data_IF_923552975414
#
_entry.id   IF_923552975414
#
_cell.length_a   1.000
_cell.length_b   1.000
_cell.length_c   1.000
_cell.angle_alpha   90.00
_cell.angle_beta   90.00
_cell.angle_gamma   90.00
#
_symmetry.space_group_name_H-M   'P 1'
#
loop_
_entity.id
_entity.type
_entity.pdbx_description
1 polymer ?
#
# COMPACT_ATOMS: atom_id res chain seq x y z
N UNK A 1 -61.88 -9.19 -31.37
CA UNK A 1 -60.55 -9.53 -30.21
C UNK A 1 -59.88 -8.31 -29.77
N UNK A 2 -59.71 -7.25 -29.01
CA UNK A 2 -59.47 -6.07 -28.16
C UNK A 2 -57.56 -6.08 -28.45
N UNK A 3 -57.25 -5.23 -29.33
CA UNK A 3 -55.91 -5.28 -29.61
C UNK A 3 -55.22 -4.90 -28.14
N UNK A 4 -54.72 -5.84 -27.34
CA UNK A 4 -53.90 -5.49 -26.40
C UNK A 4 -52.25 -4.46 -25.82
N UNK A 5 -52.79 -3.79 -25.96
CA UNK A 5 -51.73 -2.64 -25.75
C UNK A 5 -50.73 -2.51 -24.52
N UNK A 6 -49.24 -2.49 -24.96
CA UNK A 6 -48.40 -2.52 -23.84
C UNK A 6 -46.82 -1.57 -24.17
N UNK A 7 -46.79 -1.44 -22.51
CA UNK A 7 -45.72 0.00 -22.78
C UNK A 7 -44.27 -0.79 -22.25
N UNK A 8 -43.56 -0.16 -23.33
CA UNK A 8 -41.90 -0.44 -22.78
C UNK A 8 -41.30 1.09 -21.92
N UNK A 9 -40.34 1.07 -20.99
CA UNK A 9 -40.18 2.20 -20.81
C UNK A 9 -38.76 2.38 -20.91
N UNK A 10 -38.13 3.25 -20.93
CA UNK A 10 -36.63 4.25 -20.62
C UNK A 10 -36.43 5.55 -19.89
N UNK A 11 -35.25 5.49 -19.35
CA UNK A 11 -35.00 6.55 -18.90
C UNK A 11 -34.41 7.71 -19.61
N UNK A 12 -35.47 8.73 -19.20
CA UNK A 12 -34.76 10.08 -19.26
C UNK A 12 -33.32 10.54 -19.81
N UNK A 13 -32.56 10.75 -19.90
CA UNK A 13 -30.67 11.03 -19.74
C UNK A 13 -30.73 11.81 -18.65
N UNK A 14 -29.74 11.43 -18.03
CA UNK A 14 -29.19 12.28 -16.95
C UNK A 14 -28.75 13.39 -17.24
N UNK A 15 -29.12 14.94 -16.89
CA UNK A 15 -28.28 16.29 -17.41
C UNK A 15 -26.75 16.05 -17.32
N UNK A 16 -26.64 15.68 -17.82
CA UNK A 16 -24.25 16.46 -17.35
C UNK A 16 -24.59 17.93 -16.98
N UNK A 17 -23.93 18.15 -16.16
CA UNK A 17 -24.34 18.67 -14.92
C UNK A 17 -24.61 20.14 -15.60
N UNK A 18 -24.53 20.50 -16.49
CA UNK A 18 -24.25 21.98 -17.65
C UNK A 18 -25.92 22.19 -18.22
N UNK A 19 -26.79 21.22 -18.14
CA UNK A 19 -27.99 21.32 -18.74
C UNK A 19 -28.91 22.31 -18.27
N UNK A 20 -29.31 23.56 -18.72
CA UNK A 20 -30.31 24.81 -18.43
C UNK A 20 -31.10 23.58 -18.37
N UNK A 21 -33.00 23.85 -18.67
CA UNK A 21 -33.95 23.32 -19.35
C UNK A 21 -34.41 23.51 -20.72
N UNK A 22 -33.08 23.74 -21.34
CA UNK A 22 -33.25 24.10 -23.05
C UNK A 22 -33.05 22.85 -24.01
N UNK A 23 -32.79 21.17 -23.19
CA UNK A 23 -31.65 20.75 -24.37
C UNK A 23 -33.07 18.91 -23.63
N UNK A 24 -33.80 18.74 -23.83
CA UNK A 24 -34.66 17.18 -23.16
C UNK A 24 -33.96 17.05 -24.95
N UNK A 25 -33.83 15.70 -24.96
CA UNK A 25 -33.61 15.15 -25.91
C UNK A 25 -34.41 15.07 -27.16
N UNK A 26 -33.99 15.76 -28.22
CA UNK A 26 -34.84 16.04 -29.43
C UNK A 26 -35.09 14.16 -29.66
N UNK A 27 -34.61 13.24 -29.90
CA UNK A 27 -34.65 11.47 -30.07
C UNK A 27 -34.56 10.65 -29.21
N UNK A 28 -35.83 10.06 -29.09
CA UNK A 28 -35.60 9.05 -27.77
C UNK A 28 -35.76 7.45 -28.32
N UNK A 29 -35.10 6.76 -27.80
CA UNK A 29 -35.11 5.55 -28.45
C UNK A 29 -36.57 4.69 -27.76
N UNK A 30 -37.55 4.04 -28.82
CA UNK A 30 -38.49 3.66 -28.74
C UNK A 30 -39.00 2.20 -28.46
N UNK A 31 -38.29 1.27 -28.95
CA UNK A 31 -38.14 -0.08 -29.45
C UNK A 31 -36.76 -0.92 -30.09
N UNK A 32 -36.13 -1.95 -29.03
CA UNK A 32 -35.03 -2.30 -29.14
C UNK A 32 -35.04 -3.31 -30.48
N UNK A 33 -34.04 -3.50 -31.15
CA UNK A 33 -33.84 -4.68 -32.00
C UNK A 33 -33.79 -6.02 -31.20
N UNK A 34 -34.66 -7.23 -32.31
CA UNK A 34 -35.02 -8.63 -31.92
C UNK A 34 -35.54 -8.55 -30.23
N UNK A 35 -35.05 -9.86 -29.50
CA UNK A 35 -36.14 -10.03 -28.09
C UNK A 35 -35.79 -8.92 -27.19
N UNK A 36 -36.77 -8.83 -26.53
CA UNK A 36 -36.46 -7.96 -25.22
C UNK A 36 -37.81 -8.43 -23.95
N UNK A 37 -37.74 -8.02 -22.91
CA UNK A 37 -38.37 -8.38 -21.78
C UNK A 37 -38.50 -7.60 -20.77
N UNK A 38 -39.98 -7.30 -20.61
CA UNK A 38 -40.34 -6.08 -19.61
C UNK A 38 -39.76 -6.61 -17.80
N UNK A 39 -39.92 -5.56 -17.07
CA UNK A 39 -39.83 -5.63 -15.88
C UNK A 39 -41.33 -6.58 -15.67
N UNK A 40 -42.29 -6.68 -15.77
CA UNK A 40 -43.21 -7.53 -16.02
C UNK A 40 -42.83 -8.92 -16.06
N UNK A 41 -41.88 -9.15 -17.10
CA UNK A 41 -41.24 -10.61 -17.31
C UNK A 41 -41.90 -10.98 -18.85
N UNK A 42 -42.77 -9.99 -19.19
CA UNK A 42 -43.73 -10.32 -20.31
C UNK A 42 -42.25 -10.14 -21.45
N UNK A 43 -42.11 -10.70 -22.52
CA UNK A 43 -41.09 -10.76 -23.68
C UNK A 43 -41.73 -10.62 -24.94
N UNK A 44 -40.93 -9.98 -25.83
CA UNK A 44 -41.67 -9.36 -27.18
C UNK A 44 -40.39 -9.76 -28.51
N UNK A 45 -40.57 -9.82 -29.46
CA UNK A 45 -40.05 -9.71 -30.49
C UNK A 45 -40.16 -8.48 -31.52
N UNK A 46 -39.31 -7.86 -31.90
CA UNK A 46 -38.75 -6.40 -32.84
C UNK A 46 -38.17 -7.21 -33.80
N UNK A 47 -38.70 -8.10 -34.75
CA UNK A 47 -38.61 -8.38 -36.08
C UNK A 47 -37.90 -7.78 -37.03
N UNK A 48 -38.09 -6.68 -37.41
CA UNK A 48 -38.32 -5.96 -38.57
C UNK A 48 -38.64 -4.28 -38.20
N UNK A 49 -37.58 -3.49 -37.43
CA UNK A 49 -38.15 -2.70 -37.26
C UNK A 49 -38.15 -1.53 -37.92
N UNK A 50 -37.87 -1.84 -39.11
CA UNK A 50 -38.01 -0.93 -40.51
C UNK A 50 -39.62 -0.98 -41.08
N UNK A 51 -40.57 -2.24 -41.02
CA UNK A 51 -41.46 -2.38 -40.94
C UNK A 51 -42.75 -1.93 -39.87
N UNK A 52 -42.05 -1.98 -38.53
CA UNK A 52 -42.73 -1.21 -37.39
C UNK A 52 -42.85 0.34 -37.34
N UNK A 53 -41.21 0.86 -38.23
CA UNK A 53 -41.35 2.39 -38.16
C UNK A 53 -42.50 2.46 -39.92
N UNK A 54 -42.46 2.35 -40.42
CA UNK A 54 -43.18 2.39 -41.94
C UNK A 54 -44.79 2.25 -41.70
N UNK A 55 -45.32 1.21 -40.90
CA UNK A 55 -46.69 1.30 -40.45
C UNK A 55 -46.55 2.17 -39.01
N UNK A 56 -46.00 2.98 -38.41
CA UNK A 56 -45.92 3.63 -37.51
C UNK A 56 -45.73 5.27 -37.73
N UNK A 57 -45.66 5.21 -38.98
CA UNK A 57 -45.51 6.97 -39.94
C UNK A 57 -46.41 7.56 -40.23
N UNK A 58 -47.54 6.48 -40.29
CA UNK A 58 -48.94 7.42 -40.62
C UNK A 58 -49.48 8.45 -40.03
N UNK A 59 -49.29 8.56 -38.53
CA UNK A 59 -49.65 9.54 -37.81
C UNK A 59 -48.47 9.99 -36.86
N UNK A 60 -48.97 11.02 -36.07
CA UNK A 60 -47.74 11.66 -35.02
C UNK A 60 -48.34 10.73 -33.69
N UNK A 61 -47.57 9.94 -33.19
CA UNK A 61 -47.62 9.51 -31.65
C UNK A 61 -47.70 10.41 -30.47
N UNK A 62 -48.87 10.17 -29.88
CA UNK A 62 -49.12 11.37 -28.66
C UNK A 62 -47.63 10.75 -27.77
N UNK A 63 -47.06 12.22 -26.87
CA UNK A 63 -46.37 11.60 -25.61
C UNK A 63 -47.68 12.10 -24.77
N UNK A 64 -48.05 10.97 -23.79
CA UNK A 64 -49.21 11.50 -22.47
C UNK A 64 -48.45 10.98 -21.24
N UNK A 65 -48.87 11.08 -19.96
CA UNK A 65 -48.98 11.15 -18.59
C UNK A 65 -49.39 9.81 -18.52
N UNK A 66 -48.41 8.73 -17.65
CA UNK A 66 -49.00 7.49 -17.15
C UNK A 66 -49.81 6.33 -17.72
N UNK A 67 -49.97 6.38 -19.49
CA UNK A 67 -50.50 6.04 -20.35
C UNK A 67 -51.99 6.20 -20.81
N UNK A 68 -52.39 8.00 -20.52
CA UNK A 68 -53.69 8.09 -20.75
C UNK A 68 -54.31 7.80 -22.09
N UNK A 69 -53.38 7.85 -23.26
CA UNK A 69 -53.95 7.71 -24.60
C UNK A 69 -54.54 6.27 -24.87
N UNK A 70 -54.12 5.11 -23.91
CA UNK A 70 -54.07 3.71 -23.79
C UNK A 70 -55.41 3.62 -22.44
N UNK A 71 -55.28 4.08 -21.21
CA UNK A 71 -56.47 3.99 -20.41
C UNK A 71 -57.34 4.56 -20.58
N UNK A 72 -57.34 5.84 -20.44
CA UNK A 72 -58.63 6.82 -20.64
C UNK A 72 -59.15 7.63 -22.02
N UNK A 73 -58.29 7.27 -22.95
CA UNK A 73 -58.49 7.40 -24.44
C UNK A 73 -59.59 6.51 -24.73
N UNK A 74 -59.85 5.36 -24.99
CA UNK A 74 -60.61 3.98 -25.07
C UNK A 74 -62.15 4.56 -23.95
N UNK A 75 -61.74 4.81 -23.06
CA UNK A 75 -63.16 5.58 -22.30
C UNK A 75 -63.63 6.82 -22.61
N UNK A 76 -63.08 7.42 -23.29
CA UNK A 76 -63.65 8.47 -24.36
C UNK A 76 -63.18 9.73 -22.67
N UNK A 77 -62.43 9.48 -21.84
CA UNK A 77 -61.57 10.64 -20.96
C UNK A 77 -61.02 11.58 -21.33
N UNK A 78 -60.60 12.71 -20.36
CA UNK A 78 -59.65 13.44 -20.82
C UNK A 78 -58.03 12.55 -21.37
N UNK A 79 -57.35 12.58 -22.42
CA UNK A 79 -56.17 11.78 -22.54
C UNK A 79 -55.07 12.82 -23.54
N UNK A 80 -54.57 14.64 -22.68
CA UNK A 80 -54.24 15.57 -23.20
C UNK A 80 -52.81 14.83 -23.75
N UNK A 81 -52.25 15.22 -25.05
CA UNK A 81 -50.83 15.12 -25.23
C UNK A 81 -50.34 16.24 -25.01
N UNK A 82 -48.73 15.59 -24.20
CA UNK A 82 -47.79 16.75 -23.73
C UNK A 82 -46.41 16.85 -24.32
N UNK A 83 -46.51 15.99 -25.82
CA UNK A 83 -45.44 16.02 -27.00
C UNK A 83 -46.15 15.71 -28.06
N UNK A 84 -45.62 14.84 -29.19
CA UNK A 84 -45.77 14.29 -29.80
C UNK A 84 -44.41 13.47 -30.00
N UNK A 85 -44.25 12.86 -31.20
CA UNK A 85 -43.04 11.82 -31.41
C UNK A 85 -43.64 12.09 -33.21
N UNK A 86 -43.01 12.78 -34.21
CA UNK A 86 -42.83 13.33 -35.48
C UNK A 86 -42.34 12.95 -36.32
N UNK A 87 -41.21 12.50 -36.32
CA UNK A 87 -40.23 10.96 -36.85
C UNK A 87 -39.96 10.25 -36.12
N UNK A 88 -39.58 8.92 -37.31
CA UNK A 88 -39.24 7.59 -36.64
C UNK A 88 -37.93 7.63 -37.38
N UNK A 89 -36.76 6.57 -36.96
CA UNK A 89 -35.60 6.25 -37.63
C UNK A 89 -35.61 5.46 -36.94
N UNK A 90 -34.67 3.89 -37.98
CA UNK A 90 -33.72 2.81 -37.09
C UNK A 90 -32.87 3.31 -37.34
N UNK A 91 -31.88 2.62 -35.95
CA UNK A 91 -30.54 2.96 -36.18
C UNK A 91 -29.80 1.74 -36.43
N UNK A 92 -28.39 2.26 -36.45
CA UNK A 92 -27.22 0.87 -36.97
C UNK A 92 -27.80 0.01 -36.10
N UNK A 93 -27.98 -0.28 -35.06
CA UNK A 93 -27.82 -1.24 -34.09
C UNK A 93 -29.67 -2.11 -33.85
N UNK A 94 -30.45 -1.43 -34.93
CA UNK A 94 -31.85 -1.50 -35.06
C UNK A 94 -32.92 -1.27 -34.42
N UNK A 95 -32.60 -0.29 -33.27
CA UNK A 95 -33.35 0.59 -32.45
C UNK A 95 -34.06 1.44 -33.41
N UNK A 96 -35.10 1.33 -33.03
CA UNK A 96 -36.14 2.19 -33.43
C UNK A 96 -36.46 3.31 -32.54
N UNK A 97 -35.63 4.18 -33.57
CA UNK A 97 -35.79 5.87 -32.48
C UNK A 97 -36.84 7.24 -32.74
N UNK A 98 -37.67 7.46 -32.07
CA UNK A 98 -38.62 8.95 -32.12
C UNK A 98 -37.64 10.28 -32.07
N UNK A 99 -38.29 10.91 -32.88
CA UNK A 99 -38.00 12.88 -32.58
C UNK A 99 -39.22 13.11 -31.91
N UNK A 100 -39.18 13.86 -30.63
CA UNK A 100 -40.37 14.51 -29.81
C UNK A 100 -39.85 15.86 -29.96
N UNK A 101 -41.47 16.57 -30.02
CA UNK A 101 -41.47 17.39 -29.89
C UNK A 101 -42.35 18.16 -29.08
N UNK A 102 -41.89 18.77 -27.67
CA UNK A 102 -42.21 18.71 -26.50
C UNK A 102 -43.56 20.02 -26.01
N UNK A 103 -44.38 19.96 -25.37
CA UNK A 103 -44.86 20.99 -24.94
C UNK A 103 -44.25 21.75 -24.00
N UNK A 104 -44.33 22.91 -23.86
CA UNK A 104 -44.44 23.54 -22.59
C UNK A 104 -44.43 22.96 -21.00
N UNK A 105 -45.76 22.67 -21.46
CA UNK A 105 -45.84 22.04 -20.24
C UNK A 105 -45.36 20.78 -19.82
N UNK A 106 -45.32 19.62 -20.66
CA UNK A 106 -43.91 18.92 -20.62
C UNK A 106 -42.22 18.66 -19.99
N UNK A 107 -42.23 20.46 -20.86
CA UNK A 107 -40.69 20.92 -20.45
C UNK A 107 -40.76 21.31 -18.97
N UNK A 108 -41.89 22.00 -18.25
CA UNK A 108 -42.06 22.15 -17.03
C UNK A 108 -42.14 21.09 -16.16
N UNK A 109 -42.78 19.97 -16.26
CA UNK A 109 -42.73 18.89 -15.68
C UNK A 109 -41.55 17.87 -15.27
N UNK A 110 -40.50 17.75 -16.47
CA UNK A 110 -39.67 17.45 -16.54
C UNK A 110 -38.51 18.33 -16.01
N UNK A 111 -38.85 19.18 -15.99
CA UNK A 111 -37.88 20.01 -15.08
C UNK A 111 -38.01 20.38 -14.03
N UNK A 112 -39.16 19.97 -13.25
CA UNK A 112 -39.64 19.38 -12.42
C UNK A 112 -39.49 18.58 -11.66
N UNK A 113 -39.04 17.49 -12.40
CA UNK A 113 -38.30 15.95 -12.26
C UNK A 113 -39.67 15.24 -11.96
N UNK A 114 -41.48 15.90 -12.16
CA UNK A 114 -42.51 15.25 -12.01
C UNK A 114 -42.45 13.44 -12.30
N UNK A 115 -41.93 13.27 -13.92
CA UNK A 115 -41.66 12.40 -14.37
C UNK A 115 -40.08 12.56 -14.40
N UNK A 116 -39.53 10.79 -14.73
CA UNK A 116 -38.38 10.63 -14.59
C UNK A 116 -37.94 9.46 -15.79
N UNK A 117 -38.83 8.86 -16.57
CA UNK A 117 -38.86 7.93 -17.02
C UNK A 117 -40.51 8.32 -18.20
N UNK A 118 -40.09 7.56 -19.75
CA UNK A 118 -40.80 7.45 -20.21
C UNK A 118 -41.24 6.22 -20.75
N UNK A 119 -42.29 5.79 -21.40
CA UNK A 119 -43.00 4.50 -21.61
C UNK A 119 -43.63 4.61 -23.14
N UNK A 120 -42.93 4.09 -24.31
CA UNK A 120 -43.46 3.56 -25.49
C UNK A 120 -44.55 2.34 -25.75
N UNK A 121 -45.42 2.91 -25.82
CA UNK A 121 -46.57 1.93 -26.28
C UNK A 121 -47.10 1.60 -27.33
N UNK A 122 -47.24 0.28 -27.26
CA UNK A 122 -46.80 -0.78 -29.01
C UNK A 122 -48.35 -1.70 -29.35
N UNK A 123 -48.53 -2.22 -30.14
CA UNK A 123 -49.11 -3.05 -30.61
C UNK A 123 -48.49 -4.20 -31.06
N UNK A 124 -48.94 -5.55 -30.83
CA UNK A 124 -47.83 -6.83 -30.62
C UNK A 124 -49.21 -7.82 -31.63
N UNK A 125 -48.68 -8.59 -32.25
CA UNK A 125 -49.45 -10.19 -32.70
C UNK A 125 -49.44 -11.31 -32.05
N UNK A 126 -50.23 -12.25 -32.06
CA UNK A 126 -50.19 -13.72 -31.10
C UNK A 126 -49.05 -13.92 -30.95
N UNK A 127 -48.02 -13.90 -31.37
CA UNK A 127 -46.31 -14.64 -31.23
C UNK A 127 -45.57 -13.80 -30.16
N UNK A 128 -45.90 -12.48 -29.81
CA UNK A 128 -45.93 -11.24 -29.15
C UNK A 128 -44.47 -10.61 -30.39
N UNK A 129 -45.04 -10.78 -31.46
CA UNK A 129 -44.01 -9.14 -32.07
C UNK A 129 -44.34 -7.89 -32.81
N UNK A 130 -43.55 -7.15 -32.28
CA UNK A 130 -44.01 -5.90 -32.25
C UNK A 130 -44.69 -5.46 -33.59
N UNK A 131 -45.19 -4.68 -33.97
CA UNK A 131 -46.25 -4.62 -34.98
C UNK A 131 -46.14 -3.03 -35.71
N UNK A 132 -46.72 -1.96 -34.40
CA UNK A 132 -46.74 -0.74 -34.52
C UNK A 132 -46.82 0.14 -33.32
N UNK A 133 -46.17 1.36 -32.98
CA UNK A 133 -46.13 2.43 -32.49
C UNK A 133 -47.46 2.96 -31.77
N UNK A 134 -47.81 3.04 -30.94
CA UNK A 134 -49.40 4.06 -30.37
C UNK A 134 -49.15 5.28 -29.45
N UNK A 135 -48.25 5.00 -28.42
CA UNK A 135 -48.15 6.28 -27.91
C UNK A 135 -46.40 6.26 -26.94
N UNK A 136 -46.80 7.31 -26.49
CA UNK A 136 -45.34 7.65 -25.40
C UNK A 136 -45.81 7.83 -24.00
N UNK A 137 -45.88 7.61 -22.88
CA UNK A 137 -46.40 7.68 -21.55
C UNK A 137 -45.11 7.94 -20.59
N UNK A 138 -45.00 9.83 -20.17
CA UNK A 138 -43.89 9.91 -19.24
C UNK A 138 -44.64 9.27 -17.59
N UNK A 139 -44.00 8.58 -16.96
CA UNK A 139 -44.28 7.57 -15.75
C UNK A 139 -42.87 7.59 -14.94
N UNK A 140 -43.18 7.64 -13.58
CA UNK A 140 -41.84 7.22 -12.63
C UNK A 140 -41.83 5.35 -12.46
N UNK A 141 -42.73 4.94 -12.80
CA UNK A 141 -43.25 3.18 -12.18
C UNK A 141 -42.63 2.25 -14.07
N UNK A 142 -41.03 2.39 -14.00
CA UNK A 142 -40.87 2.34 -15.71
C UNK A 142 -40.85 0.16 -15.60
N UNK A 143 -41.23 0.09 -16.64
CA UNK A 143 -41.68 -1.90 -17.02
C UNK A 143 -40.39 -2.32 -18.06
N UNK A 144 -38.97 -1.67 -18.36
CA UNK A 144 -38.17 -2.10 -19.12
C UNK A 144 -36.84 -1.91 -18.06
N UNK A 145 -35.90 -2.95 -18.28
CA UNK A 145 -34.47 -2.79 -18.02
C UNK A 145 -33.89 -2.63 -19.09
N UNK A 146 -33.89 -0.78 -19.90
CA UNK A 146 -32.48 -0.89 -20.22
C UNK A 146 -31.61 -0.46 -19.32
N UNK A 147 -30.16 -1.02 -19.91
CA UNK A 147 -29.05 -0.58 -18.75
C UNK A 147 -29.10 0.88 -18.66
N UNK A 148 -29.52 1.19 -17.24
CA UNK A 148 -28.52 2.64 -16.97
C UNK A 148 -27.42 2.51 -17.75
N UNK A 149 -26.65 3.32 -18.41
CA UNK A 149 -25.40 2.86 -18.91
C UNK A 149 -24.42 2.39 -18.01
N UNK A 150 -24.83 2.00 -16.85
CA UNK A 150 -23.96 1.74 -15.73
C UNK A 150 -24.82 0.48 -15.04
N UNK A 151 -24.86 -0.37 -15.73
CA UNK A 151 -26.23 -1.45 -14.84
C UNK A 151 -25.01 -2.40 -15.35
N UNK A 152 -24.89 -2.86 -13.80
CA UNK A 152 -23.62 -4.55 -13.63
C UNK A 152 -24.09 -5.56 -13.99
N UNK A 153 -24.64 -6.09 -14.87
CA UNK A 153 -25.48 -7.62 -15.19
C UNK A 153 -24.79 -7.84 -16.75
N UNK A 154 -24.12 -7.54 -17.39
CA UNK A 154 -22.35 -8.18 -18.16
C UNK A 154 -21.30 -8.21 -17.88
N UNK A 155 -20.54 -9.52 -17.08
CA UNK A 155 -19.41 -9.73 -16.82
C UNK A 155 -18.47 -8.77 -17.87
N UNK A 156 -18.28 -7.66 -17.85
CA UNK A 156 -17.68 -6.62 -19.46
C UNK A 156 -16.28 -7.58 -19.06
N UNK A 157 -15.97 -8.10 -20.28
CA UNK A 157 -14.73 -8.65 -20.71
C UNK A 157 -13.98 -6.92 -20.78
N UNK A 158 -12.70 -7.13 -20.29
CA UNK A 158 -11.88 -6.08 -20.17
C UNK A 158 -11.48 -6.30 -21.87
N UNK A 159 -11.28 -4.74 -22.20
CA UNK A 159 -10.80 -4.73 -23.83
C UNK A 159 -9.99 -5.49 -24.26
N UNK A 160 -10.06 -6.58 -25.51
CA UNK A 160 -9.13 -7.47 -25.50
C UNK A 160 -7.65 -6.16 -26.05
N UNK A 161 -7.49 -4.95 -26.12
CA UNK A 161 -6.49 -3.76 -26.58
C UNK A 161 -5.65 -4.22 -24.67
N UNK A 162 -6.38 -3.63 -23.43
CA UNK A 162 -5.87 -3.77 -22.16
C UNK A 162 -5.55 -5.48 -22.10
N UNK A 163 -6.12 -6.21 -21.76
CA UNK A 163 -5.44 -8.01 -21.96
C UNK A 163 -4.06 -8.58 -22.93
N UNK A 164 -4.14 -7.91 -24.05
CA UNK A 164 -3.41 -7.88 -24.82
C UNK A 164 -1.67 -7.19 -24.12
N UNK A 165 -1.99 -5.88 -23.82
CA UNK A 165 -0.95 -4.93 -23.25
C UNK A 165 -0.58 -5.72 -21.97
N UNK A 166 -1.59 -6.17 -21.18
CA UNK A 166 -0.88 -7.18 -19.54
C UNK A 166 -0.48 -7.88 -20.18
N UNK A 167 -0.30 -9.07 -21.50
CA UNK A 167 -0.22 -10.56 -21.71
C UNK A 167 -0.71 -11.38 -21.13
N UNK A 168 -2.17 -10.94 -21.02
CA UNK A 168 -3.30 -11.86 -20.22
C UNK A 168 -4.09 -12.17 -22.22
N UNK A 169 -4.57 -13.45 -21.06
CA UNK A 169 -5.91 -13.98 -22.61
C UNK A 169 -7.01 -13.12 -22.39
N UNK A 170 -7.53 -13.06 -23.80
CA UNK A 170 -8.55 -12.31 -24.13
C UNK A 170 -10.07 -12.65 -23.86
N UNK A 171 -10.06 -13.88 -23.01
CA UNK A 171 -11.11 -14.38 -21.95
C UNK A 171 -10.92 -13.64 -20.37
N UNK A 172 -9.53 -12.91 -20.06
CA UNK A 172 -9.56 -12.64 -18.63
C UNK A 172 -10.07 -11.41 -18.54
N UNK A 173 -10.29 -12.21 -16.60
CA UNK A 173 -11.53 -11.21 -16.16
C UNK A 173 -11.10 -9.83 -14.92
N UNK A 174 -11.94 -9.30 -15.04
CA UNK A 174 -11.89 -7.89 -14.76
C UNK A 174 -10.83 -8.00 -13.29
N UNK A 175 -11.04 -9.08 -12.64
CA UNK A 175 -9.80 -9.71 -11.46
C UNK A 175 -8.54 -9.87 -11.90
N UNK A 176 -8.82 -10.74 -12.85
CA UNK A 176 -7.07 -10.69 -13.82
C UNK A 176 -6.47 -9.66 -14.08
N UNK A 177 -7.24 -8.36 -14.51
CA UNK A 177 -6.48 -7.65 -14.69
C UNK A 177 -5.72 -6.97 -13.49
N UNK A 178 -6.98 -6.65 -13.05
CA UNK A 178 -6.43 -6.07 -11.88
C UNK A 178 -5.34 -6.44 -10.95
N UNK A 179 -5.25 -7.92 -11.13
CA UNK A 179 -4.08 -8.55 -10.42
C UNK A 179 -2.41 -8.72 -11.28
N UNK A 180 -2.70 -8.50 -12.23
CA UNK A 180 -1.67 -7.97 -13.41
C UNK A 180 -1.22 -6.40 -13.11
N UNK A 181 -2.16 -5.37 -13.46
CA UNK A 181 -1.90 -4.20 -12.38
C UNK A 181 -0.78 -4.07 -11.25
N UNK A 182 -1.65 -4.76 -10.34
CA UNK A 182 -0.82 -4.58 -9.43
C UNK A 182 0.66 -5.31 -9.41
N UNK A 183 0.95 -6.17 -10.10
CA UNK A 183 2.04 -6.78 -10.13
C UNK A 183 3.06 -5.78 -11.10
N UNK A 184 2.32 -4.95 -11.56
CA UNK A 184 3.18 -4.11 -12.80
C UNK A 184 3.83 -3.04 -11.89
N UNK A 185 2.71 -2.31 -10.96
CA UNK A 185 3.17 -1.49 -9.85
C UNK A 185 4.10 -1.89 -8.85
N UNK A 186 3.85 -3.06 -8.74
CA UNK A 186 5.35 -3.70 -7.88
C UNK A 186 6.43 -3.84 -7.95
N UNK A 187 6.49 -4.15 -10.12
CA UNK A 187 7.46 -4.47 -10.43
C UNK A 187 7.97 -2.95 -10.64
N UNK A 188 7.22 -1.66 -11.07
CA UNK A 188 7.66 -0.41 -11.24
C UNK A 188 8.72 0.07 -9.64
N UNK A 189 7.81 -0.24 -8.65
CA UNK A 189 8.38 0.32 -7.49
C UNK A 189 9.72 -0.05 -7.35
N UNK A 190 9.74 -1.79 -7.33
CA UNK A 190 11.01 -2.32 -6.80
C UNK A 190 12.52 -1.54 -8.04
N UNK A 191 11.44 -1.54 -9.59
CA UNK A 191 12.42 -1.52 -10.43
C UNK A 191 13.29 0.32 -9.99
N UNK A 192 12.32 1.42 -9.62
CA UNK A 192 12.71 2.41 -9.05
C UNK A 192 13.17 2.29 -7.82
N UNK A 193 12.85 1.73 -6.32
CA UNK A 193 14.24 1.23 -5.75
C UNK A 193 15.61 0.87 -6.02
N UNK A 194 15.81 -0.09 -6.91
CA UNK A 194 16.80 -0.45 -7.31
C UNK A 194 17.39 0.79 -8.25
N UNK A 195 16.89 1.55 -9.23
CA UNK A 195 17.29 2.99 -10.04
C UNK A 195 17.85 4.13 -9.02
N UNK A 196 17.03 3.78 -7.68
CA UNK A 196 17.90 5.13 -6.87
C UNK A 196 19.08 4.45 -6.84
N UNK A 197 19.88 4.78 -6.97
CA UNK A 197 21.33 4.70 -6.60
C UNK A 197 21.60 5.05 -5.24
N UNK A 198 21.53 4.42 -4.42
CA UNK A 198 21.31 4.46 -2.42
C UNK A 198 22.60 6.24 -2.81
N UNK A 199 22.61 7.00 -1.97
CA UNK A 199 22.95 8.18 -2.11
C UNK A 199 24.26 7.67 -1.22
N UNK A 200 25.15 7.76 -1.73
CA UNK A 200 26.53 6.96 -1.19
C UNK A 200 26.90 7.95 0.37
N UNK A 201 26.44 9.21 0.38
CA UNK A 201 26.29 9.90 1.74
C UNK A 201 25.61 9.53 2.59
N UNK A 202 24.88 8.97 2.31
CA UNK A 202 23.64 8.35 3.70
C UNK A 202 23.69 6.86 3.72
N UNK A 203 24.28 6.28 2.78
CA UNK A 203 24.31 4.61 2.61
C UNK A 203 25.58 4.32 2.58
N UNK A 204 26.26 3.47 3.58
CA UNK A 204 27.61 2.67 3.64
C UNK A 204 27.19 1.58 3.41
N UNK A 205 27.71 0.26 2.87
CA UNK A 205 27.86 -1.10 2.71
C UNK A 205 28.21 -1.97 4.42
N UNK A 206 27.04 -2.32 4.96
CA UNK A 206 27.01 -3.41 6.12
C UNK A 206 27.99 -3.95 6.21
N UNK A 207 29.13 -4.15 5.91
CA UNK A 207 30.39 -4.51 5.82
C UNK A 207 31.38 -3.48 6.14
N UNK A 208 31.49 -2.61 4.69
CA UNK A 208 31.97 -1.41 5.92
C UNK A 208 32.16 -0.65 7.36
N UNK A 209 30.42 -0.94 7.03
CA UNK A 209 30.26 -0.17 8.51
C UNK A 209 30.80 -0.97 9.67
N UNK A 210 30.58 -2.40 10.08
CA UNK A 210 30.36 -3.44 10.87
C UNK A 210 32.71 -3.67 10.79
N UNK A 211 32.95 -3.03 9.46
CA UNK A 211 34.12 -3.28 9.29
C UNK A 211 34.72 -2.09 10.14
N UNK A 212 33.87 -0.55 10.53
CA UNK A 212 34.40 0.70 11.70
C UNK A 212 33.72 0.38 12.60
N UNK A 213 32.79 -0.56 12.90
CA UNK A 213 33.02 -0.53 14.08
C UNK A 213 33.79 -1.28 14.85
N UNK A 214 34.06 -2.62 14.61
CA UNK A 214 35.04 -3.47 14.89
C UNK A 214 36.35 -2.81 15.06
N UNK A 215 36.93 -1.59 14.29
CA UNK A 215 37.83 -1.47 14.46
C UNK A 215 37.63 -0.17 15.76
N UNK A 216 36.37 0.72 15.83
CA UNK A 216 36.01 1.20 17.12
C UNK A 216 36.34 0.70 18.07
N UNK A 217 35.93 -0.69 18.71
CA UNK A 217 35.22 -1.24 19.78
C UNK A 217 36.89 -1.58 20.17
N UNK A 218 37.44 -2.24 18.64
CA UNK A 218 39.30 -2.61 19.21
C UNK A 218 40.05 -1.07 19.87
N UNK A 219 39.96 -0.09 18.91
CA UNK A 219 40.56 1.01 19.59
C UNK A 219 40.03 1.62 21.14
N UNK A 220 38.57 1.37 21.28
CA UNK A 220 38.31 1.86 22.49
C UNK A 220 38.66 0.95 23.91
N UNK A 221 38.81 -0.89 23.28
CA UNK A 221 39.54 -1.69 24.34
C UNK A 221 40.95 -1.28 24.65
N UNK A 222 41.95 -1.12 23.51
CA UNK A 222 43.44 -0.61 23.90
C UNK A 222 43.57 0.34 24.81
N UNK A 223 42.30 1.51 24.41
CA UNK A 223 42.61 2.44 25.31
C UNK A 223 42.26 2.31 26.83
N UNK A 224 41.18 1.87 26.89
CA UNK A 224 41.29 1.23 28.23
C UNK A 224 41.92 0.13 28.92
N UNK A 225 42.90 -0.13 28.50
CA UNK A 225 43.72 -1.25 28.38
C UNK A 225 45.10 -0.16 29.08
N UNK A 226 45.41 1.12 28.32
CA UNK A 226 46.47 1.67 28.14
C UNK A 226 46.04 2.67 29.27
N UNK A 227 45.02 3.31 29.59
CA UNK A 227 44.31 3.55 31.14
C UNK A 227 44.75 3.14 32.25
N UNK A 228 43.86 1.84 32.56
CA UNK A 228 43.84 0.89 33.26
C UNK A 228 45.90 1.00 33.77
N UNK A 229 46.71 0.47 32.75
CA UNK A 229 48.41 0.26 33.06
C UNK A 229 48.67 1.71 33.34
N UNK A 230 48.21 2.81 33.12
CA UNK A 230 48.47 4.47 33.40
C UNK A 230 48.04 4.64 35.07
N UNK A 231 47.21 4.13 35.72
CA UNK A 231 46.28 3.80 36.68
C UNK A 231 47.51 2.93 37.68
N UNK A 232 47.91 1.87 37.08
CA UNK A 232 48.49 1.11 37.47
C UNK A 232 49.87 1.44 38.25
N UNK A 233 50.67 1.87 36.95
CA UNK A 233 51.87 2.74 36.94
C UNK A 233 51.98 4.10 38.32
N UNK A 234 50.99 4.68 38.06
CA UNK A 234 50.69 6.12 38.77
C UNK A 234 50.45 5.39 40.23
N UNK A 235 50.10 4.49 41.00
CA UNK A 235 49.89 4.05 41.89
C UNK A 235 51.01 3.08 42.37
N UNK A 236 51.64 2.69 41.61
CA UNK A 236 52.76 1.90 41.93
C UNK A 236 54.12 2.95 42.07
N UNK A 237 54.43 3.74 41.43
CA UNK A 237 55.13 4.74 41.87
C UNK A 237 54.97 5.49 43.00
N UNK A 238 53.57 5.81 43.50
CA UNK A 238 53.90 6.37 44.66
C UNK A 238 53.51 5.42 45.92
N UNK A 239 53.40 4.25 45.90
CA UNK A 239 53.88 3.19 46.47
C UNK A 239 55.53 3.32 46.89
N UNK A 240 56.52 3.23 45.71
CA UNK A 240 57.27 3.05 45.14
C UNK A 240 58.30 4.40 46.26
N UNK A 241 57.81 5.21 46.04
CA UNK A 241 58.01 6.86 46.73
C UNK A 241 58.01 6.84 48.11
N UNK A 242 57.22 6.19 48.77
CA UNK A 242 56.89 5.47 49.93
C UNK A 242 55.63 6.53 50.58
N UNK A 243 55.01 6.99 49.64
CA UNK A 243 53.74 8.24 49.60
C UNK A 243 52.69 7.67 49.62
N UNK A 244 52.50 5.58 49.67
CA UNK A 244 51.22 5.58 49.73
C UNK A 244 51.74 4.17 50.26
N UNK A 245 51.08 3.37 51.63
CA UNK A 245 51.46 2.02 51.91
C UNK A 245 50.60 1.18 51.13
N UNK A 246 51.64 0.17 51.11
CA UNK A 246 51.23 -0.75 49.89
C UNK A 246 49.99 -1.89 50.36
N UNK A 247 49.56 -1.91 51.37
CA UNK A 247 47.77 -2.38 51.87
C UNK A 247 46.66 -1.84 51.23
N UNK A 248 47.10 -0.23 51.03
CA UNK A 248 45.84 0.43 50.35
C UNK A 248 46.02 0.84 49.16
N UNK A 249 46.95 -0.06 48.38
CA UNK A 249 47.15 0.01 46.40
C UNK A 249 45.63 -0.30 45.91
N UNK A 250 45.09 -0.88 46.55
CA UNK A 250 43.69 -1.75 46.00
C UNK A 250 42.68 -0.35 46.15
N UNK A 251 42.61 0.86 46.76
CA UNK A 251 41.56 1.66 46.92
C UNK A 251 42.65 2.59 45.98
N UNK A 252 43.53 2.64 45.97
CA UNK A 252 44.01 3.71 45.33
C UNK A 252 43.46 3.55 43.87
N UNK A 253 44.09 2.02 43.48
CA UNK A 253 43.86 1.96 41.85
C UNK A 253 42.29 2.22 41.74
N UNK A 254 41.32 1.73 42.92
CA UNK A 254 40.05 2.19 41.98
C UNK A 254 39.65 3.64 41.84
N UNK A 255 40.11 4.20 43.07
CA UNK A 255 40.06 6.13 42.25
C UNK A 255 40.81 6.23 41.22
N UNK A 256 42.01 5.95 40.89
CA UNK A 256 42.65 6.01 39.67
C UNK A 256 41.86 5.48 38.36
N UNK A 257 41.30 4.76 38.05
CA UNK A 257 39.89 4.20 37.09
C UNK A 257 39.47 5.59 36.91
N UNK A 258 38.99 6.53 37.22
CA UNK A 258 38.73 7.67 36.55
C UNK A 258 39.32 8.36 36.05
N UNK A 259 39.52 9.45 35.13
CA UNK A 259 40.76 10.53 35.09
C UNK A 259 40.81 11.32 35.86
N UNK A 260 39.34 11.96 36.74
CA UNK A 260 39.44 12.88 37.51
C UNK A 260 39.96 12.50 38.90
N UNK A 261 39.98 11.11 39.02
CA UNK A 261 40.71 10.18 40.05
C UNK A 261 42.36 10.39 40.16
N UNK A 262 42.93 9.97 39.19
CA UNK A 262 43.66 9.95 39.07
C UNK A 262 44.57 11.46 38.97
N UNK A 263 43.83 12.73 38.89
CA UNK A 263 44.41 14.14 38.60
C UNK A 263 44.52 14.40 40.21
N UNK A 264 43.14 14.04 41.16
CA UNK A 264 43.32 14.27 42.22
C UNK A 264 44.38 13.17 42.95
N UNK A 265 44.82 11.81 42.81
CA UNK A 265 45.65 11.29 43.07
C UNK A 265 47.35 11.99 42.58
N UNK A 266 47.71 12.25 41.99
CA UNK A 266 48.86 13.11 41.25
C UNK A 266 48.94 13.89 41.95
N UNK A 267 47.76 15.08 41.91
CA UNK A 267 47.65 16.26 43.29
C UNK A 267 48.19 16.14 44.90
N UNK A 268 47.43 14.69 45.22
CA UNK A 268 47.76 13.93 46.51
C UNK A 268 49.10 13.94 46.56
N UNK A 269 49.59 12.94 45.43
CA UNK A 269 50.88 12.05 45.97
C UNK A 269 52.13 13.49 45.74
N UNK A 270 51.75 15.01 45.31
CA UNK A 270 52.45 16.26 45.26
C UNK A 270 52.83 16.56 46.59
N UNK A 271 51.36 16.79 47.40
CA UNK A 271 51.54 17.41 48.71
C UNK A 271 51.43 15.94 50.00
N UNK A 272 51.64 14.70 49.84
CA UNK A 272 52.06 14.15 50.79
C UNK A 272 53.77 13.89 51.02
N UNK A 273 53.58 13.69 52.13
CA UNK A 273 55.28 13.17 52.78
C UNK A 273 55.33 11.64 53.13
N UNK A 274 56.24 11.03 52.51
CA UNK A 274 56.85 10.32 52.76
C UNK A 274 56.20 9.59 54.33
N UNK A 275 55.37 8.49 54.14
CA UNK A 275 54.68 8.13 55.61
C UNK A 275 55.35 6.58 55.69
N UNK A 276 56.76 6.26 55.20
CA UNK A 276 56.96 5.26 55.22
C UNK A 276 58.69 5.50 55.30
N UNK A 277 59.64 5.26 56.22
CA UNK A 277 60.97 5.20 56.21
C UNK A 277 61.48 4.36 55.24
N UNK A 278 62.23 4.64 54.11
CA UNK A 278 62.70 3.17 53.46
C UNK A 278 63.64 2.38 53.79
N UNK A 279 63.57 2.27 54.87
CA UNK A 279 64.29 0.46 55.55
C UNK A 279 62.96 -0.30 54.85
N UNK A 280 63.41 -0.63 54.24
CA UNK A 280 62.91 -2.22 53.76
C UNK A 280 61.44 -2.65 54.95
N UNK A 281 60.19 -2.50 54.27
CA UNK A 281 59.41 -3.35 55.34
C UNK A 281 59.96 -4.98 55.11
N UNK A 282 60.54 -5.55 56.59
CA UNK A 282 61.03 -6.69 56.92
C UNK A 282 59.99 -8.00 56.10
N UNK A 283 60.45 -8.36 55.03
CA UNK A 283 60.01 -9.52 53.98
C UNK A 283 59.66 -10.57 55.26
N UNK A 284 58.65 -11.26 55.51
CA UNK A 284 58.35 -12.04 56.06
C UNK A 284 59.19 -13.45 55.94
N UNK A 285 59.82 -14.24 56.85
CA UNK A 285 60.29 -15.29 56.51
C UNK A 285 60.51 -16.34 55.03
N UNK A 286 61.19 -15.63 54.36
CA UNK A 286 61.97 -16.08 53.26
C UNK A 286 62.25 -17.37 53.92
N UNK A 287 62.21 -18.70 53.12
CA UNK A 287 62.56 -19.87 53.37
C UNK A 287 64.08 -19.48 52.69
N UNK A 288 65.40 -19.82 53.16
CA UNK A 288 66.75 -19.59 52.82
C UNK A 288 66.81 -20.50 51.35
N UNK A 289 66.85 -20.05 49.87
CA UNK A 289 67.02 -20.48 49.24
C UNK A 289 68.51 -20.52 49.57
N UNK A 290 69.23 -21.91 49.75
CA UNK A 290 70.98 -21.82 49.76
C UNK A 290 71.34 -21.45 48.34
N UNK A 291 71.75 -20.40 48.32
CA UNK A 291 73.08 -20.11 46.99
C UNK A 291 74.73 -20.50 47.45
N UNK A 292 74.96 -20.94 46.40
CA UNK A 292 76.52 -21.46 46.70
C UNK A 292 77.48 -20.18 47.28
N UNK A 293 78.39 -20.18 47.90
CA UNK A 293 79.58 -19.23 48.11
C UNK A 293 80.46 -19.48 46.99
N UNK A 294 81.24 -18.64 46.55
CA UNK A 294 82.18 -18.37 45.62
C UNK A 294 83.09 -19.33 45.69
N UNK A 295 83.66 -19.99 46.77
CA UNK A 295 84.46 -20.70 46.48
C UNK A 295 83.92 -22.69 46.65
N UNK A 296 82.83 -22.67 46.73
CA UNK A 296 81.44 -23.81 46.34
C UNK A 296 81.36 -23.84 44.73
N UNK A 297 81.17 -22.99 44.43
CA UNK A 297 80.96 -22.26 42.65
C UNK A 297 82.44 -22.72 41.91
N UNK A 298 84.02 -22.63 42.92
CA UNK A 298 85.13 -22.93 42.16
C UNK A 298 85.22 -24.41 42.21
N UNK A 299 84.91 -25.27 43.39
CA UNK A 299 84.60 -26.64 43.61
C UNK A 299 83.74 -27.24 42.56
N UNK A 300 82.90 -26.34 41.93
CA UNK A 300 82.02 -27.35 41.04
C UNK A 300 82.45 -26.99 39.31
N UNK A 301 83.10 -26.20 39.03
CA UNK A 301 84.02 -26.10 37.91
C UNK A 301 85.25 -26.63 37.94
N UNK A 302 86.06 -27.30 38.74
CA UNK A 302 86.89 -27.71 38.98
C UNK A 302 86.70 -29.60 38.81
N UNK A 303 85.38 -29.45 39.79
CA UNK A 303 85.13 -31.04 39.35
C UNK A 303 84.30 -31.30 38.27
N UNK A 304 83.86 -30.66 37.23
CA UNK A 304 82.29 -30.88 36.49
C UNK A 304 81.45 -31.11 36.61
N UNK A 305 81.03 -30.63 37.56
CA UNK A 305 79.80 -30.81 37.96
C UNK A 305 78.91 -29.74 38.03
N UNK A 306 77.57 -29.58 38.24
CA UNK A 306 76.57 -28.88 38.51
C UNK A 306 76.38 -28.61 39.64
N UNK A 307 75.95 -27.10 40.25
CA UNK A 307 75.39 -26.50 41.51
C UNK A 307 74.57 -27.26 42.25
N UNK A 308 73.71 -27.76 41.11
CA UNK A 308 72.59 -28.25 42.23
C UNK A 308 72.67 -29.46 42.57
N UNK A 309 73.42 -30.41 41.94
CA UNK A 309 74.31 -31.56 42.47
C UNK A 309 75.64 -31.63 43.42
N UNK A 310 75.91 -30.23 43.32
CA UNK A 310 76.61 -30.07 44.77
C UNK A 310 75.92 -30.05 45.86
N UNK A 311 74.23 -29.31 45.49
CA UNK A 311 73.70 -29.21 47.06
C UNK A 311 72.74 -30.31 46.93
N UNK A 312 72.70 -30.88 46.28
CA UNK A 312 71.85 -32.59 46.66
C UNK A 312 72.83 -33.01 47.94
N UNK A 313 74.18 -33.40 47.31
CA UNK A 313 75.64 -34.25 47.82
C UNK A 313 75.59 -33.36 48.91
N UNK A 314 75.21 -32.59 49.46
CA UNK A 314 76.08 -31.74 50.53
C UNK A 314 75.29 -32.61 51.84
N UNK A 315 75.81 -33.28 53.06
CA UNK A 315 75.07 -33.79 53.98
C UNK A 315 74.72 -32.61 55.02
N UNK A 316 72.71 -32.72 55.13
CA UNK A 316 72.36 -31.81 56.56
C UNK A 316 73.28 -32.26 57.42
N UNK A 317 74.29 -31.52 57.95
CA UNK A 317 74.61 -31.24 59.26
C UNK A 317 73.56 -30.15 59.93
N UNK A 318 73.36 -31.02 61.69
CA UNK A 318 72.43 -30.13 62.40
C UNK A 318 72.10 -29.12 62.40
#
# INVERSE_FOLDING_TARGET
>A
MQPELLALCFSLPEPIPELTPAQLPEWLELVPAGEFTGRDGRTWMNRNPHEVVARSSDINIPVDIEHATEIKGPRGEEAPAYGWVEALRVTDSGTIEGRVVWSESARWMLSERRYRYYSPAFFHDADGAVTRLSSVGLTNKPNLDFPALNTEKNPMTVPVQITGLLGLAESATVDDTVAAIKQLQENEQVALNRAQTPDLTKFVPVETHNLALNRAETAEKRLQQLEEKEAEALVDAAIGAGKVAPANRDMFLATCRTEEGRKQFAEYTKGAQPLVNNDKPSQGKDKPAQTLTDAELAMCRSMGITGEEFLAAKPKQE
#
